data_IF_488112691867
#
_entry.id   IF_488112691867
#
_cell.length_a   1.000
_cell.length_b   1.000
_cell.length_c   1.000
_cell.angle_alpha   90.00
_cell.angle_beta   90.00
_cell.angle_gamma   90.00
#
_symmetry.space_group_name_H-M   'P 1'
#
loop_
_entity.id
_entity.type
_entity.pdbx_description
1 polymer ?
#
# COMPACT_ATOMS: atom_id res chain seq x y z
N UNK A 1 -19.08 7.80 6.47
CA UNK A 1 -18.37 6.38 7.62
C UNK A 1 -17.29 6.98 8.44
N UNK A 2 -16.52 7.87 7.59
CA UNK A 2 -15.26 8.33 7.93
C UNK A 2 -15.30 8.82 9.49
N UNK A 3 -16.12 9.93 9.54
CA UNK A 3 -16.28 10.63 11.03
C UNK A 3 -16.90 10.16 12.14
N UNK A 4 -17.69 8.94 11.75
CA UNK A 4 -18.95 8.53 12.48
C UNK A 4 -17.09 7.38 13.24
N UNK A 5 -16.04 6.84 12.22
CA UNK A 5 -15.39 6.03 12.42
C UNK A 5 -14.31 6.65 13.66
N UNK A 6 -13.98 8.27 13.49
CA UNK A 6 -13.20 8.83 13.94
C UNK A 6 -13.88 9.26 15.19
N UNK A 7 -14.94 9.10 15.40
CA UNK A 7 -15.59 9.86 16.56
C UNK A 7 -15.98 8.00 17.38
N UNK A 8 -15.84 6.63 17.05
CA UNK A 8 -16.37 5.50 17.77
C UNK A 8 -17.30 5.34 17.69
N UNK A 9 -18.53 5.94 16.83
CA UNK A 9 -19.90 5.39 16.50
C UNK A 9 -19.96 4.63 15.07
N UNK A 10 -19.14 4.03 14.55
CA UNK A 10 -19.63 3.25 13.53
C UNK A 10 -20.00 1.77 14.42
N UNK A 11 -20.81 1.12 13.63
CA UNK A 11 -21.18 -0.41 14.00
C UNK A 11 -20.08 -1.35 13.31
N UNK A 12 -20.03 -2.55 13.98
CA UNK A 12 -19.98 -3.43 13.77
C UNK A 12 -20.31 -4.15 12.35
N UNK A 13 -20.85 -3.53 11.11
CA UNK A 13 -21.16 -3.81 9.83
C UNK A 13 -20.09 -4.59 9.04
N UNK A 14 -20.34 -5.80 8.28
CA UNK A 14 -19.67 -6.16 7.22
C UNK A 14 -19.76 -5.40 6.07
N UNK A 15 -18.94 -4.32 5.82
CA UNK A 15 -18.52 -3.87 4.77
C UNK A 15 -18.42 -4.17 3.09
N UNK A 16 -19.29 -3.97 2.26
CA UNK A 16 -19.05 -4.11 1.10
C UNK A 16 -17.39 -3.51 0.49
N UNK A 17 -16.73 -3.65 -0.93
CA UNK A 17 -15.84 -3.52 -1.09
C UNK A 17 -16.41 -1.45 -2.30
N UNK A 18 -17.35 -1.88 -2.26
CA UNK A 18 -18.15 -0.64 -3.27
C UNK A 18 -18.16 0.65 -2.42
N UNK A 19 -18.56 0.24 -0.56
CA UNK A 19 -18.86 0.83 0.56
C UNK A 19 -17.49 1.40 0.96
N UNK A 20 -16.42 0.60 1.12
CA UNK A 20 -15.16 0.85 1.10
C UNK A 20 -14.19 2.06 0.10
N UNK A 21 -14.61 1.44 -0.71
CA UNK A 21 -13.37 2.36 -2.10
C UNK A 21 -14.45 4.00 -1.87
N UNK A 22 -15.59 3.98 -1.95
CA UNK A 22 -16.26 5.21 -2.11
C UNK A 22 -15.86 5.87 -0.73
N UNK A 23 -16.43 5.68 0.35
CA UNK A 23 -16.16 5.93 1.11
C UNK A 23 -14.04 6.46 1.52
N UNK A 24 -13.40 5.73 1.45
CA UNK A 24 -12.00 6.14 1.23
C UNK A 24 -11.76 7.36 0.40
N UNK A 25 -12.16 7.08 -1.07
CA UNK A 25 -11.41 7.78 -2.05
C UNK A 25 -12.41 8.83 -2.29
N UNK A 26 -13.50 8.61 -2.36
CA UNK A 26 -15.15 9.40 -2.94
C UNK A 26 -14.68 10.95 -1.99
N UNK A 27 -13.95 11.04 -1.10
CA UNK A 27 -13.84 12.26 -0.36
C UNK A 27 -12.60 13.17 -1.63
N UNK A 28 -11.75 12.49 -2.07
CA UNK A 28 -10.94 13.33 -2.99
C UNK A 28 -11.04 14.04 -4.05
N UNK A 29 -12.14 13.39 -4.67
CA UNK A 29 -13.42 14.59 -5.49
C UNK A 29 -13.42 15.53 -4.99
N UNK A 30 -13.30 15.91 -4.00
CA UNK A 30 -13.83 17.23 -3.64
C UNK A 30 -12.49 18.15 -3.10
N UNK A 31 -11.50 17.79 -3.15
CA UNK A 31 -9.64 18.21 -2.70
C UNK A 31 -9.39 19.03 -4.01
N UNK A 32 -8.56 19.89 -3.81
CA UNK A 32 -7.54 20.72 -4.78
C UNK A 32 -6.95 19.63 -5.16
N UNK A 33 -6.68 19.51 -7.03
CA UNK A 33 -6.14 18.49 -7.87
C UNK A 33 -4.78 18.70 -7.35
N UNK A 34 -3.79 19.13 -7.02
CA UNK A 34 -2.07 19.11 -6.19
C UNK A 34 -2.51 18.91 -4.87
N UNK A 35 -3.61 18.87 -3.90
CA UNK A 35 -3.66 17.72 -2.76
C UNK A 35 -3.58 16.70 -3.21
N UNK A 36 -4.64 16.11 -4.11
CA UNK A 36 -4.71 15.02 -4.12
C UNK A 36 -3.15 14.29 -5.47
N UNK A 37 -2.95 15.55 -6.14
CA UNK A 37 -1.83 14.46 -6.46
C UNK A 37 -0.51 14.70 -5.79
N UNK A 38 -0.20 15.08 -4.36
CA UNK A 38 0.59 14.96 -3.67
C UNK A 38 0.68 13.94 -2.75
N UNK A 39 -0.63 13.61 -2.63
CA UNK A 39 -1.03 12.23 -1.98
C UNK A 39 -0.43 11.04 -2.51
N UNK A 40 -0.85 11.13 -4.06
CA UNK A 40 -0.83 9.83 -5.01
C UNK A 40 1.00 9.42 -5.16
N UNK A 41 1.68 10.64 -5.11
CA UNK A 41 2.70 10.89 -5.70
C UNK A 41 3.50 10.66 -4.26
N UNK A 42 3.20 10.43 -3.05
CA UNK A 42 3.76 9.53 -1.98
C UNK A 42 3.44 8.28 -1.76
N UNK A 43 2.00 8.19 -1.77
CA UNK A 43 1.43 7.29 -1.60
C UNK A 43 1.70 5.57 -2.62
N UNK A 44 1.91 6.00 -3.83
CA UNK A 44 1.90 5.28 -5.03
C UNK A 44 3.44 4.79 -5.55
N UNK A 45 4.24 3.28 -4.89
CA UNK A 45 5.82 3.31 -5.19
C UNK A 45 6.20 3.09 -6.79
N UNK A 46 5.33 4.35 -7.58
CA UNK A 46 6.33 4.33 -9.33
C UNK A 46 7.49 5.43 -8.61
N UNK A 47 8.39 5.01 -9.29
CA UNK A 47 9.85 5.43 -9.67
C UNK A 47 9.12 7.24 -10.22
N UNK A 48 10.70 8.11 -9.84
CA UNK A 48 10.45 9.15 -10.04
C UNK A 48 10.06 10.02 -11.11
N UNK A 49 10.48 9.32 -12.17
CA UNK A 49 10.89 9.29 -13.26
C UNK A 49 9.78 9.42 -14.16
N UNK A 50 9.15 8.35 -13.51
CA UNK A 50 8.01 7.84 -13.92
C UNK A 50 6.47 8.30 -13.84
N UNK A 51 6.71 9.61 -13.10
CA UNK A 51 5.83 10.41 -13.12
C UNK A 51 6.30 11.91 -13.72
N UNK A 52 4.63 12.29 -14.05
CA UNK A 52 5.18 14.13 -14.78
C UNK A 52 5.33 14.79 -14.09
N UNK A 53 6.15 15.68 -14.89
CA UNK A 53 7.09 16.79 -13.57
C UNK A 53 5.96 18.35 -13.40
N UNK A 54 5.40 18.27 -13.94
CA UNK A 54 4.12 19.03 -13.68
C UNK A 54 3.31 18.78 -12.98
N UNK A 55 2.58 19.78 -12.25
CA UNK A 55 1.01 19.82 -10.96
C UNK A 55 0.37 19.74 -12.23
N UNK A 56 -1.23 18.71 -12.11
CA UNK A 56 -1.64 18.99 -12.58
C UNK A 56 -2.85 19.98 -12.21
N UNK A 57 -3.24 20.56 -13.03
CA UNK A 57 -4.45 21.75 -13.12
C UNK A 57 -6.17 21.07 -13.10
N UNK A 58 -6.40 19.42 -12.73
CA UNK A 58 -7.23 19.12 -12.80
C UNK A 58 -7.54 17.47 -11.95
N UNK A 59 -7.93 17.10 -11.67
CA UNK A 59 -8.36 15.57 -11.19
C UNK A 59 -9.58 14.87 -11.22
N UNK A 60 -9.88 13.93 -11.95
CA UNK A 60 -11.11 13.73 -12.48
C UNK A 60 -11.10 12.24 -11.63
N UNK A 61 -12.45 12.05 -10.74
CA UNK A 61 -12.10 10.90 -9.73
C UNK A 61 -13.28 10.03 -10.19
N UNK A 62 -13.51 8.96 -11.13
CA UNK A 62 -14.56 8.23 -11.97
C UNK A 62 -14.24 7.01 -10.72
N UNK A 63 -15.73 6.52 -10.43
CA UNK A 63 -16.27 5.15 -9.69
C UNK A 63 -16.69 4.58 -10.38
N UNK A 64 -16.31 3.49 -11.09
CA UNK A 64 -17.14 2.19 -11.13
C UNK A 64 -17.08 2.85 -13.05
N UNK A 65 -16.11 3.12 -13.28
CA UNK A 65 -16.34 3.46 -15.19
C UNK A 65 -16.07 2.43 -16.33
N UNK A 66 -17.55 2.37 -16.79
CA UNK A 66 -17.18 1.78 -18.01
C UNK A 66 -15.76 1.78 -18.97
N UNK A 67 -15.26 1.01 -18.94
CA UNK A 67 -14.13 1.25 -20.17
C UNK A 67 -14.15 0.35 -20.99
N UNK A 68 -15.03 1.07 -22.26
CA UNK A 68 -15.31 0.10 -23.69
C UNK A 68 -14.13 0.15 -24.42
N UNK A 69 -13.85 -1.39 -25.25
CA UNK A 69 -13.73 -1.57 -26.55
C UNK A 69 -13.89 -3.01 -27.07
N UNK A 70 -14.50 -3.53 -26.00
CA UNK A 70 -14.99 -5.12 -26.92
C UNK A 70 -16.09 -6.16 -25.34
N UNK A 71 -16.20 -5.36 -24.18
CA UNK A 71 -17.16 -5.67 -23.53
C UNK A 71 -17.28 -4.79 -22.18
N UNK A 72 -18.26 -4.72 -20.79
CA UNK A 72 -17.96 -4.29 -19.97
C UNK A 72 -16.81 -4.59 -18.75
N UNK A 73 -15.85 -3.77 -19.11
CA UNK A 73 -14.94 -3.57 -18.17
C UNK A 73 -15.03 -2.44 -17.35
N UNK A 74 -15.13 -3.09 -16.06
CA UNK A 74 -15.50 -1.73 -14.98
C UNK A 74 -14.26 -1.89 -13.85
N UNK A 75 -13.22 -0.91 -13.76
CA UNK A 75 -12.43 -1.25 -12.71
C UNK A 75 -12.92 -0.51 -11.87
N UNK A 76 -12.90 -0.66 -10.21
CA UNK A 76 -13.41 0.22 -9.08
C UNK A 76 -13.19 2.00 -8.90
N UNK A 77 -12.21 2.25 -9.40
CA UNK A 77 -11.63 3.58 -9.60
C UNK A 77 -10.88 3.98 -10.91
N UNK A 78 -10.95 5.33 -11.75
CA UNK A 78 -10.22 5.77 -12.26
C UNK A 78 -9.90 7.19 -11.79
N UNK A 79 -8.85 7.61 -11.45
CA UNK A 79 -8.36 8.55 -11.60
C UNK A 79 -7.68 9.35 -12.76
N UNK A 80 -8.45 10.56 -13.64
CA UNK A 80 -7.77 11.34 -14.57
C UNK A 80 -6.68 12.29 -13.71
N UNK A 81 -5.69 12.77 -13.99
CA UNK A 81 -4.86 14.03 -14.08
C UNK A 81 -4.80 14.74 -15.05
N UNK A 82 -5.26 16.38 -15.22
CA UNK A 82 -5.50 16.68 -16.64
C UNK A 82 -4.24 18.10 -16.18
N UNK A 83 -3.76 18.64 -17.56
CA UNK A 83 -2.82 19.76 -17.08
C UNK A 83 -3.62 20.43 -18.42
N UNK A 84 -4.38 22.11 -18.03
CA UNK A 84 -4.94 22.89 -18.83
C UNK A 84 -5.87 21.61 -19.79
N UNK A 85 -6.42 20.81 -19.24
CA UNK A 85 -7.53 19.98 -19.93
C UNK A 85 -7.18 19.26 -20.83
N UNK A 86 -5.44 19.14 -21.12
CA UNK A 86 -5.10 18.01 -21.89
C UNK A 86 -4.78 16.92 -20.91
N UNK A 87 -4.84 15.42 -21.17
CA UNK A 87 -4.66 14.52 -20.33
C UNK A 87 -2.96 14.06 -19.98
N UNK A 88 -2.86 13.90 -18.62
CA UNK A 88 -1.19 14.16 -17.87
C UNK A 88 -0.99 12.50 -17.69
N UNK A 89 -1.58 11.96 -16.50
CA UNK A 89 -1.55 10.74 -15.92
C UNK A 89 -2.98 9.96 -15.75
N UNK A 90 -3.10 9.06 -16.22
CA UNK A 90 -4.24 8.12 -15.51
C UNK A 90 -3.75 7.01 -14.53
N UNK A 91 -4.76 7.22 -13.44
CA UNK A 91 -4.26 5.83 -12.49
C UNK A 91 -5.51 5.04 -12.18
N UNK A 92 -5.26 3.82 -12.60
CA UNK A 92 -6.78 2.67 -12.56
C UNK A 92 -6.49 1.92 -11.06
N UNK A 93 -7.35 1.86 -10.50
CA UNK A 93 -7.43 0.88 -9.14
C UNK A 93 -8.42 0.10 -9.66
N UNK A 94 -7.92 -1.48 -9.35
CA UNK A 94 -8.94 -2.51 -9.01
C UNK A 94 -8.43 -2.72 -7.36
N UNK A 95 -9.37 -3.17 -6.74
CA UNK A 95 -9.63 -2.85 -5.15
C UNK A 95 -10.33 -4.08 -4.76
N UNK A 96 -9.24 -4.80 -3.65
CA UNK A 96 -9.96 -6.18 -3.46
C UNK A 96 -9.89 -5.93 -1.50
N UNK A 97 -10.97 -5.82 -0.84
CA UNK A 97 -11.59 -5.89 0.10
C UNK A 97 -11.20 -7.37 0.67
N UNK A 98 -12.26 -7.95 0.61
CA UNK A 98 -12.35 -9.42 1.29
C UNK A 98 -12.52 -10.55 0.14
N UNK A 99 -12.23 -10.24 -1.43
CA UNK A 99 -12.92 -10.83 -2.36
C UNK A 99 -11.44 -11.21 -2.75
N UNK A 100 -11.00 -12.19 -3.51
CA UNK A 100 -9.89 -12.81 -4.78
C UNK A 100 -10.38 -11.74 -5.65
N UNK A 101 -9.00 -11.56 -6.97
CA UNK A 101 -9.59 -11.76 -7.93
C UNK A 101 -10.47 -12.18 -8.38
N UNK A 102 -11.21 -11.48 -9.14
CA UNK A 102 -12.66 -12.18 -9.91
C UNK A 102 -12.73 -13.20 -11.18
N UNK A 103 -11.25 -12.73 -11.33
CA UNK A 103 -11.00 -13.89 -12.76
C UNK A 103 -9.17 -13.52 -13.43
N UNK A 104 -8.74 -14.57 -14.15
CA UNK A 104 -7.52 -14.02 -14.44
C UNK A 104 -7.09 -13.16 -14.84
N UNK A 105 -7.99 -12.64 -16.11
CA UNK A 105 -7.92 -11.43 -16.78
C UNK A 105 -8.20 -10.11 -16.90
N UNK A 106 -8.92 -10.45 -15.35
CA UNK A 106 -9.67 -8.88 -15.13
C UNK A 106 -8.58 -7.37 -14.87
N UNK A 107 -7.63 -7.61 -14.28
CA UNK A 107 -6.28 -6.50 -14.75
C UNK A 107 -6.13 -6.71 -16.13
N UNK A 108 -5.73 -7.36 -17.02
CA UNK A 108 -5.57 -7.67 -18.45
C UNK A 108 -6.20 -6.82 -19.34
N UNK A 109 -7.49 -6.96 -18.79
CA UNK A 109 -8.74 -6.57 -19.57
C UNK A 109 -8.84 -5.07 -19.50
N UNK A 110 -8.72 -4.81 -18.33
CA UNK A 110 -8.78 -3.23 -17.41
C UNK A 110 -7.56 -2.12 -18.30
N UNK A 111 -6.45 -2.76 -17.91
CA UNK A 111 -5.33 -2.36 -18.97
C UNK A 111 -5.68 -2.35 -20.59
N UNK A 112 -6.12 -3.06 -21.59
CA UNK A 112 -6.17 -3.01 -22.69
C UNK A 112 -7.34 -2.10 -23.15
N UNK A 113 -8.53 -2.14 -22.41
CA UNK A 113 -9.78 -1.19 -22.35
C UNK A 113 -8.69 -0.08 -23.03
N UNK A 114 -7.87 1.00 -21.71
CA UNK A 114 -7.28 2.06 -22.15
C UNK A 114 -6.83 2.33 -23.56
N UNK A 115 -7.09 3.40 -23.89
CA UNK A 115 -6.46 3.84 -25.36
C UNK A 115 -4.58 3.78 -25.54
N UNK A 116 -4.03 3.52 -26.39
CA UNK A 116 -2.81 3.49 -26.77
C UNK A 116 -1.88 4.94 -25.98
N UNK A 117 -2.59 6.29 -26.10
CA UNK A 117 -2.25 7.24 -25.76
C UNK A 117 -2.22 7.31 -23.87
N UNK A 118 -3.31 6.45 -23.89
CA UNK A 118 -3.53 6.83 -22.20
C UNK A 118 -2.04 5.50 -21.46
N UNK A 119 -2.38 4.63 -21.96
CA UNK A 119 -1.12 3.30 -22.08
C UNK A 119 0.26 3.98 -21.68
N UNK A 120 0.55 5.19 -22.15
CA UNK A 120 1.69 5.58 -22.36
C UNK A 120 2.01 6.24 -20.88
N UNK A 121 0.71 7.06 -20.09
CA UNK A 121 1.36 7.25 -19.15
C UNK A 121 0.32 7.35 -17.97
N UNK A 122 -0.10 5.42 -17.91
CA UNK A 122 -0.80 5.31 -16.82
C UNK A 122 -0.26 4.47 -16.04
N UNK A 123 -0.98 4.37 -15.18
CA UNK A 123 -0.36 3.38 -13.93
C UNK A 123 -1.80 2.54 -13.56
N UNK A 124 -1.83 1.13 -13.01
CA UNK A 124 -2.41 0.04 -13.14
C UNK A 124 -2.20 -0.11 -11.56
N UNK A 125 -3.05 -0.09 -10.50
CA UNK A 125 -2.81 -0.06 -8.71
C UNK A 125 -3.91 -1.49 -8.68
N UNK A 126 -3.45 -2.58 -7.92
CA UNK A 126 -3.92 -3.82 -7.10
C UNK A 126 -3.83 -3.75 -6.04
N UNK A 127 -4.99 -2.76 -5.33
CA UNK A 127 -5.16 -2.15 -3.74
C UNK A 127 -5.59 -3.31 -3.20
N UNK A 128 -5.01 -3.86 -2.02
CA UNK A 128 -6.03 -5.10 -1.33
C UNK A 128 -5.49 -4.98 0.05
N UNK A 129 -6.19 -5.58 1.07
CA UNK A 129 -5.33 -5.60 2.38
C UNK A 129 -4.60 -6.49 2.77
N UNK A 130 -4.20 -7.56 2.13
CA UNK A 130 -2.94 -8.36 2.60
C UNK A 130 -2.23 -8.58 0.95
N UNK A 131 -1.39 -7.65 0.90
CA UNK A 131 -0.03 -7.45 -0.39
C UNK A 131 0.41 -8.91 -0.59
N UNK A 132 0.92 -9.98 1.08
CA UNK A 132 1.50 -10.84 0.24
C UNK A 132 0.24 -11.83 -0.33
N UNK A 133 -0.63 -11.83 -0.36
CA UNK A 133 -1.84 -12.37 -0.62
C UNK A 133 -2.22 -11.83 -2.08
N UNK A 134 -1.88 -11.10 -2.71
CA UNK A 134 -2.29 -9.96 -3.51
C UNK A 134 -1.43 -10.04 -4.67
N UNK A 135 -0.01 -9.95 -4.31
CA UNK A 135 1.02 -10.27 -4.86
C UNK A 135 0.52 -11.94 -5.98
N UNK A 136 0.72 -12.88 -5.04
CA UNK A 136 0.36 -13.97 -5.42
C UNK A 136 -0.19 -14.10 -6.73
N UNK A 137 -1.32 -13.24 -6.22
CA UNK A 137 -2.21 -13.54 -6.95
C UNK A 137 -2.40 -12.39 -8.67
N UNK A 138 -1.84 -11.23 -8.58
CA UNK A 138 -1.15 -10.51 -9.31
C UNK A 138 0.03 -11.32 -10.50
N UNK A 139 1.25 -12.30 -9.78
CA UNK A 139 1.70 -13.10 -10.41
C UNK A 139 1.56 -14.20 -11.34
N UNK A 140 -0.09 -14.57 -10.82
CA UNK A 140 -0.84 -15.61 -11.30
C UNK A 140 -1.70 -15.27 -12.77
N UNK A 141 -1.69 -13.73 -12.50
CA UNK A 141 -2.41 -12.73 -13.76
C UNK A 141 -1.42 -12.56 -14.41
N UNK A 142 0.15 -12.29 -14.16
CA UNK A 142 1.22 -12.08 -15.60
C UNK A 142 1.44 -13.36 -16.11
N UNK A 143 1.00 -14.26 -15.64
CA UNK A 143 1.52 -15.74 -16.24
C UNK A 143 1.10 -15.43 -18.10
N UNK A 144 -0.17 -15.14 -18.03
CA UNK A 144 -1.32 -15.24 -19.29
C UNK A 144 -0.96 -14.21 -20.26
N UNK A 145 -0.79 -12.67 -19.75
CA UNK A 145 -0.35 -11.32 -20.94
C UNK A 145 1.24 -11.03 -20.65
N UNK A 146 1.24 -10.19 -21.79
CA UNK A 146 2.76 -10.43 -21.75
C UNK A 146 3.02 -8.89 -22.25
N UNK A 147 2.37 -7.72 -21.88
CA UNK A 147 3.11 -6.82 -22.18
C UNK A 147 4.03 -6.08 -20.85
N UNK A 148 5.32 -5.96 -21.66
CA UNK A 148 6.59 -5.28 -20.69
C UNK A 148 6.22 -4.35 -20.45
N UNK A 149 5.55 -3.07 -21.14
CA UNK A 149 5.08 -1.44 -20.42
C UNK A 149 3.88 -2.02 -19.64
N UNK A 150 3.25 -2.81 -19.84
CA UNK A 150 2.39 -2.87 -18.54
C UNK A 150 2.91 -3.31 -17.29
N UNK A 151 3.64 -4.65 -17.03
CA UNK A 151 4.29 -4.86 -16.26
C UNK A 151 5.03 -4.27 -15.09
N UNK A 152 5.51 -2.97 -15.87
CA UNK A 152 6.13 -2.11 -15.25
C UNK A 152 5.50 -0.71 -14.79
N UNK A 153 4.04 -0.63 -14.80
CA UNK A 153 3.38 -0.11 -14.47
C UNK A 153 2.14 -0.67 -13.57
N UNK A 154 2.41 -1.48 -13.55
CA UNK A 154 1.30 -2.50 -12.71
C UNK A 154 1.85 -3.03 -10.79
N UNK A 155 1.30 -2.25 -9.79
CA UNK A 155 1.99 -2.62 -8.32
C UNK A 155 0.47 -2.98 -7.98
N UNK A 156 0.88 -4.03 -6.71
CA UNK A 156 0.23 -4.52 -5.47
C UNK A 156 0.74 -3.66 -4.62
N UNK A 157 -0.51 -2.69 -3.78
CA UNK A 157 -0.22 -1.85 -2.98
C UNK A 157 -1.41 -2.27 -1.52
N UNK A 158 -0.62 -2.31 -0.42
CA UNK A 158 -1.74 -2.47 0.27
C UNK A 158 -2.50 -1.29 1.31
N UNK A 159 -3.71 -1.60 1.61
CA UNK A 159 -4.99 -0.98 2.15
C UNK A 159 -3.68 0.04 3.80
N UNK A 160 -2.75 -0.30 3.73
CA UNK A 160 -2.12 -0.27 5.18
C UNK A 160 -0.61 0.66 4.76
N UNK A 161 -0.09 0.69 3.49
CA UNK A 161 0.77 1.54 3.38
C UNK A 161 0.13 3.07 3.29
N UNK A 162 -1.09 3.22 2.64
CA UNK A 162 -1.84 4.50 3.12
C UNK A 162 -1.88 5.09 4.40
N UNK A 163 -2.01 3.70 5.58
CA UNK A 163 -1.73 4.55 6.86
C UNK A 163 -0.43 5.67 6.90
N UNK A 164 0.84 4.12 6.31
CA UNK A 164 1.90 5.20 6.74
C UNK A 164 2.27 5.96 5.94
N UNK A 165 1.93 6.55 4.70
CA UNK A 165 2.17 7.06 4.36
C UNK A 165 0.87 8.65 4.67
N UNK A 166 -0.22 8.22 5.18
CA UNK A 166 -0.58 9.37 5.80
C UNK A 166 -0.04 10.12 7.42
N UNK A 167 -0.25 9.11 8.35
CA UNK A 167 0.94 9.44 9.23
C UNK A 167 1.83 10.12 9.18
N UNK A 168 3.37 9.67 8.32
CA UNK A 168 4.41 10.26 7.68
C UNK A 168 4.04 11.54 7.53
N UNK A 169 3.29 11.85 6.22
CA UNK A 169 3.20 12.83 5.37
C UNK A 169 1.65 14.06 6.23
N UNK A 170 0.99 13.86 6.92
CA UNK A 170 0.22 14.87 7.60
C UNK A 170 0.76 16.29 7.77
N UNK A 171 1.82 16.40 8.77
CA UNK A 171 2.49 17.89 8.62
C UNK A 171 2.95 18.39 7.26
N UNK A 172 2.74 17.93 5.86
CA UNK A 172 2.82 18.36 4.72
C UNK A 172 1.73 18.72 3.92
N UNK A 173 0.41 18.27 4.41
CA UNK A 173 -0.77 18.36 3.34
C UNK A 173 -1.16 19.76 4.46
N UNK A 174 -2.63 20.29 3.41
CA UNK A 174 -3.90 21.13 4.06
C UNK A 174 -4.42 21.03 5.05
N UNK A 175 -5.16 21.70 5.85
CA UNK A 175 -6.34 21.36 7.03
C UNK A 175 -7.42 20.52 6.37
N UNK A 176 -7.74 20.46 5.26
CA UNK A 176 -9.05 19.75 4.68
C UNK A 176 -8.61 18.07 4.63
N UNK A 177 -7.60 18.35 4.04
CA UNK A 177 -6.69 15.95 4.02
C UNK A 177 -6.42 16.10 5.17
N UNK A 178 -5.81 16.70 5.49
CA UNK A 178 -5.43 15.95 7.27
C UNK A 178 -6.66 16.02 8.05
N UNK A 179 -7.67 16.55 7.82
CA UNK A 179 -9.45 16.01 8.48
C UNK A 179 -9.84 14.75 7.76
N UNK A 180 -9.50 14.63 6.52
CA UNK A 180 -9.82 13.01 5.90
C UNK A 180 -8.90 12.11 6.00
N UNK A 181 -7.94 12.72 6.08
CA UNK A 181 -6.42 11.39 6.84
C UNK A 181 -6.79 10.62 7.80
N UNK A 182 -7.76 12.09 9.32
CA UNK A 182 -7.66 11.40 10.59
C UNK A 182 -8.25 10.15 9.63
N UNK A 183 -9.80 10.61 9.23
CA UNK A 183 -11.01 9.71 8.90
C UNK A 183 -11.02 8.56 8.67
N UNK A 184 -9.35 8.38 7.23
CA UNK A 184 -9.25 7.40 6.78
C UNK A 184 -8.56 6.30 7.74
N UNK A 185 -7.61 7.18 8.56
CA UNK A 185 -6.80 5.98 9.70
C UNK A 185 -7.20 5.63 10.60
N UNK A 186 -8.67 6.25 11.23
CA UNK A 186 -9.22 5.61 12.26
C UNK A 186 -10.15 4.32 11.63
N UNK A 187 -10.56 4.96 10.66
CA UNK A 187 -11.41 3.86 9.87
C UNK A 187 -10.49 2.65 9.46
N UNK A 188 -9.87 2.37 8.83
CA UNK A 188 -8.87 1.24 8.12
C UNK A 188 -8.49 0.93 9.99
N UNK A 189 -7.94 1.48 10.61
CA UNK A 189 -7.22 0.61 12.28
C UNK A 189 -8.20 -0.06 12.61
N UNK A 190 -9.67 0.38 12.59
CA UNK A 190 -10.77 -0.38 13.41
C UNK A 190 -11.06 -1.88 12.34
N UNK A 191 -10.61 -1.06 11.23
CA UNK A 191 -11.19 -2.79 10.41
C UNK A 191 -9.65 -3.63 10.03
N UNK A 192 -9.17 -3.21 10.98
CA UNK A 192 -7.85 -4.61 11.46
C UNK A 192 -6.74 -3.91 10.50
N UNK A 193 -6.34 -3.29 9.69
CA UNK A 193 -5.59 -2.23 9.23
C UNK A 193 -4.81 -1.82 10.07
N UNK A 194 -3.88 -2.49 10.33
CA UNK A 194 -2.91 -1.82 11.53
C UNK A 194 -1.39 -1.19 10.80
N UNK A 195 -0.67 -0.10 11.05
CA UNK A 195 0.52 0.11 11.02
C UNK A 195 1.38 -1.05 12.01
N UNK A 196 2.99 -1.37 12.24
CA UNK A 196 3.64 -1.87 12.87
C UNK A 196 4.16 -1.09 13.48
N UNK A 197 3.49 -1.00 14.92
CA UNK A 197 4.25 0.42 15.76
C UNK A 197 5.67 -0.43 16.43
N UNK A 198 6.14 -1.36 16.07
CA UNK A 198 7.23 -1.86 16.85
C UNK A 198 6.80 -2.83 18.14
N UNK A 199 7.19 -2.47 19.36
CA UNK A 199 7.05 -3.78 20.33
C UNK A 199 6.67 -2.39 21.55
N UNK A 200 6.29 -1.04 21.33
CA UNK A 200 5.65 -0.25 21.58
C UNK A 200 5.14 -0.88 23.42
N UNK A 201 4.02 -1.71 23.28
CA UNK A 201 3.30 -2.60 24.07
C UNK A 201 4.05 -3.05 25.21
N UNK A 202 5.36 -3.57 24.85
CA UNK A 202 6.63 -4.07 25.85
C UNK A 202 7.40 -3.28 26.10
N UNK A 203 7.46 -1.94 26.35
CA UNK A 203 8.13 -0.83 26.58
C UNK A 203 7.54 -0.50 28.14
N UNK A 204 6.52 -0.66 28.53
CA UNK A 204 5.62 -0.85 29.58
C UNK A 204 5.68 -1.82 30.92
N UNK A 205 6.09 -3.10 29.93
CA UNK A 205 6.69 -3.73 30.83
C UNK A 205 8.03 -4.30 30.99
N UNK A 206 8.28 -3.66 31.94
CA UNK A 206 9.94 -3.47 32.38
C UNK A 206 10.09 -4.65 33.22
N UNK A 207 10.51 -5.52 32.52
CA UNK A 207 10.68 -7.24 32.93
C UNK A 207 11.70 -6.86 33.47
N UNK A 208 12.19 -6.78 35.04
CA UNK A 208 12.91 -6.87 35.66
C UNK A 208 13.61 -8.14 35.65
N UNK A 209 14.50 -8.37 35.02
CA UNK A 209 15.22 -9.60 34.57
C UNK A 209 16.51 -9.56 35.92
N UNK A 210 16.12 -9.79 36.71
CA UNK A 210 17.17 -10.41 37.68
C UNK A 210 18.72 -11.26 37.11
N UNK A 211 19.53 -10.63 37.16
CA UNK A 211 20.68 -10.70 36.77
C UNK A 211 20.98 -12.12 37.17
N UNK A 212 20.36 -13.04 36.89
CA UNK A 212 20.72 -14.72 36.95
C UNK A 212 21.49 -14.82 35.67
N UNK A 213 22.59 -15.19 36.13
CA UNK A 213 23.61 -15.94 34.90
C UNK A 213 23.20 -15.90 33.38
N UNK A 214 24.23 -14.79 32.60
CA UNK A 214 24.72 -14.87 31.29
C UNK A 214 23.47 -15.90 30.42
N UNK A 215 22.22 -14.87 29.85
CA UNK A 215 21.90 -15.38 29.05
C UNK A 215 22.43 -15.30 27.34
N UNK A 216 23.52 -15.60 27.35
CA UNK A 216 24.27 -16.16 26.15
C UNK A 216 23.09 -16.96 25.81
N UNK A 217 22.67 -16.59 24.28
CA UNK A 217 21.94 -17.73 23.54
C UNK A 217 22.41 -18.93 24.01
N UNK A 218 22.03 -20.39 24.49
CA UNK A 218 22.57 -21.72 24.03
C UNK A 218 22.18 -22.45 23.00
N UNK A 219 22.87 -21.91 21.69
CA UNK A 219 22.37 -23.12 20.76
C UNK A 219 22.66 -24.49 20.72
N UNK A 220 21.59 -25.04 22.08
CA UNK A 220 21.34 -26.57 21.53
C UNK A 220 20.88 -26.69 19.97
N UNK A 221 21.54 -27.46 19.20
CA UNK A 221 20.77 -27.38 17.89
C UNK A 221 19.82 -28.39 18.37
N UNK A 222 18.57 -28.01 17.90
CA UNK A 222 17.41 -28.87 18.13
C UNK A 222 17.53 -30.09 17.38
N UNK A 223 18.51 -30.31 16.42
CA UNK A 223 18.89 -31.38 15.48
C UNK A 223 20.67 -31.96 15.95
N UNK A 224 20.97 -33.05 16.20
CA UNK A 224 21.99 -33.38 16.56
C UNK A 224 23.26 -33.69 15.24
N UNK A 225 23.67 -32.36 15.05
CA UNK A 225 24.73 -32.67 13.90
C UNK A 225 25.77 -33.84 14.27
N UNK A 226 25.79 -34.96 14.34
CA UNK A 226 27.10 -35.77 15.22
C UNK A 226 28.40 -35.89 14.44
N UNK A 227 28.66 -35.02 13.44
CA UNK A 227 30.04 -34.59 13.08
C UNK A 227 30.74 -33.06 13.80
N UNK A 228 31.78 -32.96 14.40
CA UNK A 228 32.38 -31.89 15.12
C UNK A 228 33.23 -31.16 13.89
N UNK A 229 32.14 -29.85 13.66
CA UNK A 229 32.43 -28.78 12.96
C UNK A 229 33.61 -28.30 14.11
N UNK A 230 34.52 -28.06 13.75
CA UNK A 230 35.62 -27.10 14.54
C UNK A 230 35.49 -25.82 13.89
N UNK A 231 35.48 -24.68 14.80
CA UNK A 231 35.51 -23.56 14.19
C UNK A 231 36.87 -23.64 13.47
N UNK A 232 36.61 -22.94 12.25
CA UNK A 232 37.76 -22.56 12.00
C UNK A 232 38.69 -21.21 12.45
N UNK A 233 40.04 -21.60 13.25
CA UNK A 233 40.84 -20.82 13.95
C UNK A 233 40.92 -19.84 13.06
N UNK A 234 40.62 -18.11 13.63
CA UNK A 234 40.80 -17.14 13.15
C UNK A 234 39.90 -16.26 12.51
N UNK A 235 39.16 -15.65 13.13
CA UNK A 235 38.85 -14.38 12.99
C UNK A 235 38.39 -13.36 14.60
N UNK A 236 38.72 -12.78 15.26
CA UNK A 236 38.47 -11.43 16.14
C UNK A 236 37.75 -10.84 15.94
N UNK A 237 36.57 -10.71 15.86
CA UNK A 237 36.05 -9.24 14.44
C UNK A 237 34.78 -9.29 16.07
N UNK A 238 34.66 -9.68 16.95
CA UNK A 238 33.05 -9.42 18.17
C UNK A 238 33.52 -9.02 19.42
N UNK A 239 34.90 -8.87 19.77
CA UNK A 239 35.33 -8.28 20.79
C UNK A 239 36.10 -7.58 21.45
N UNK A 240 36.00 -6.18 21.77
CA UNK A 240 36.89 -5.67 22.24
C UNK A 240 35.83 -4.81 23.61
N UNK A 241 37.12 -5.46 24.52
CA UNK A 241 36.18 -5.07 26.11
C UNK A 241 37.68 -4.11 26.18
N UNK A 242 37.79 -2.79 25.90
CA UNK A 242 38.57 -1.86 26.51
C UNK A 242 38.50 -1.52 28.23
N UNK A 243 38.55 -2.47 29.19
CA UNK A 243 39.15 -2.28 30.45
C UNK A 243 39.37 -0.54 30.72
N UNK A 244 39.21 0.32 31.29
CA UNK A 244 39.59 1.44 32.29
C UNK A 244 41.21 0.93 32.96
N UNK A 245 41.99 1.15 32.80
CA UNK A 245 43.04 1.91 33.65
C UNK A 245 42.87 3.25 33.74
#
# INVERSE_FOLDING_TARGET
MLFAAKHRKDRNFKLREDEVTSCILGPLSYMPPEDVWALFRVWLPFKVEMWPTETPTGADLSFWPNLENEGRTEPDLVVRFTNNAKPMLTVLFEIKWNSAISGKQELVNQWEALSDDEKKTAFHIYLVKDTGRGNRELTQSLTDSPKKLWRERLVCVGWRSLIEILLYNRPKFGTAMNLWADGVIAFLQRRGQTTFTGFEWLADEIVSIAPEKELFWNPLPWFSMGNKVSPPTVDPIFWRTNSND
#
